data_IF_674965738693
#
_entry.id   IF_674965738693
#
_cell.length_a   1.000
_cell.length_b   1.000
_cell.length_c   1.000
_cell.angle_alpha   90.00
_cell.angle_beta   90.00
_cell.angle_gamma   90.00
#
_symmetry.space_group_name_H-M   'P 1'
#
loop_
_entity.id
_entity.type
_entity.pdbx_description
1 polymer ?
#
# COMPACT_ATOMS: atom_id res chain seq x y z
N UNK A 1 16.04 21.23 -16.50
CA UNK A 1 17.39 20.99 -16.00
C UNK A 1 17.47 20.81 -14.58
N UNK A 2 16.98 21.87 -13.43
CA UNK A 2 17.38 21.92 -12.25
C UNK A 2 15.82 20.58 -11.58
N UNK A 3 15.19 20.91 -12.36
CA UNK A 3 14.38 19.24 -11.81
C UNK A 3 15.47 18.43 -11.68
N UNK A 4 15.25 18.08 -12.73
CA UNK A 4 15.92 16.45 -12.89
C UNK A 4 17.16 16.04 -11.89
N UNK A 5 17.64 17.32 -11.26
CA UNK A 5 18.83 16.95 -10.47
C UNK A 5 18.09 17.22 -9.04
N UNK A 6 17.45 17.74 -8.84
CA UNK A 6 17.09 18.36 -7.46
C UNK A 6 15.57 17.20 -7.15
N UNK A 7 14.79 16.80 -7.90
CA UNK A 7 13.95 15.96 -7.77
C UNK A 7 14.34 14.74 -7.11
N UNK A 8 15.48 13.80 -7.91
CA UNK A 8 15.87 12.76 -7.42
C UNK A 8 16.50 12.67 -5.89
N UNK A 9 17.46 13.65 -5.52
CA UNK A 9 17.85 13.96 -4.43
C UNK A 9 16.78 14.20 -3.02
N UNK A 10 16.09 15.15 -3.63
CA UNK A 10 14.62 14.77 -2.71
C UNK A 10 13.53 13.48 -2.35
N UNK A 11 13.40 13.00 -3.82
CA UNK A 11 12.83 11.69 -3.48
C UNK A 11 13.19 10.71 -2.88
N UNK A 12 14.55 10.17 -2.00
CA UNK A 12 14.55 9.60 -0.83
C UNK A 12 14.52 10.24 0.49
N UNK A 13 13.91 11.68 0.51
CA UNK A 13 13.87 11.98 1.77
C UNK A 13 13.07 12.55 1.86
N UNK A 14 11.92 12.40 1.22
CA UNK A 14 10.36 12.97 1.43
C UNK A 14 9.38 11.60 1.35
N UNK A 15 8.23 11.93 1.53
CA UNK A 15 7.17 10.86 1.69
C UNK A 15 6.17 11.20 0.30
N UNK A 16 6.20 12.74 0.03
CA UNK A 16 5.23 13.27 -0.80
C UNK A 16 6.08 14.20 -1.59
N UNK A 17 6.78 14.48 -2.86
CA UNK A 17 7.06 15.49 -3.71
C UNK A 17 5.91 16.08 -4.54
N UNK A 18 5.92 17.77 -4.30
CA UNK A 18 4.99 18.50 -5.06
C UNK A 18 5.68 19.13 -5.70
N UNK A 19 5.16 19.75 -6.90
CA UNK A 19 5.83 20.22 -7.74
C UNK A 19 4.54 21.70 -7.90
N UNK A 20 5.20 22.78 -7.31
CA UNK A 20 4.38 24.35 -8.07
C UNK A 20 3.25 24.43 -7.11
N UNK A 21 3.34 23.85 -6.20
CA UNK A 21 2.09 23.72 -4.71
C UNK A 21 2.81 23.82 -3.26
N UNK A 22 2.41 24.02 -2.28
CA UNK A 22 2.81 24.35 -0.95
C UNK A 22 1.83 22.97 -0.21
N UNK A 23 2.97 22.61 0.72
CA UNK A 23 2.46 21.39 1.03
C UNK A 23 1.54 21.09 2.04
N UNK A 24 1.06 22.22 2.92
CA UNK A 24 -0.07 22.15 3.57
C UNK A 24 -1.26 21.41 3.69
N UNK A 25 -1.77 21.22 2.35
CA UNK A 25 -3.20 20.42 1.63
C UNK A 25 -2.67 18.94 1.67
N UNK A 26 -3.35 18.39 2.59
CA UNK A 26 -3.51 16.90 2.37
C UNK A 26 -4.36 16.53 1.68
N UNK A 27 -4.36 15.45 0.67
CA UNK A 27 -5.56 15.15 0.11
C UNK A 27 -5.84 13.59 0.49
N UNK A 28 -7.12 13.55 0.68
CA UNK A 28 -7.52 11.93 1.28
C UNK A 28 -8.09 10.96 0.13
N UNK A 29 -6.51 10.46 -0.24
CA UNK A 29 -7.14 9.70 -1.81
C UNK A 29 -6.12 8.48 -1.64
N UNK A 30 -6.33 7.38 -2.19
CA UNK A 30 -5.83 5.96 -2.52
C UNK A 30 -4.15 6.20 -2.81
N UNK A 31 -3.42 7.64 -3.65
CA UNK A 31 -2.78 7.72 -4.19
C UNK A 31 -1.85 8.50 -2.92
N UNK A 32 -2.25 8.75 -1.86
CA UNK A 32 -1.84 9.87 -1.06
C UNK A 32 -0.42 9.15 -0.27
N UNK A 33 0.73 9.83 0.03
CA UNK A 33 1.47 9.18 0.74
C UNK A 33 1.76 10.07 2.22
N UNK A 34 1.02 10.20 3.19
CA UNK A 34 1.42 10.48 4.09
C UNK A 34 1.79 10.05 5.45
N UNK A 35 3.77 10.62 5.40
CA UNK A 35 4.78 9.88 5.75
C UNK A 35 6.04 10.11 5.32
N UNK A 36 7.22 9.58 5.04
CA UNK A 36 8.69 9.60 4.64
C UNK A 36 9.48 8.66 5.69
N UNK A 37 10.95 9.00 5.12
CA UNK A 37 11.88 8.64 5.84
C UNK A 37 11.99 9.56 7.19
N UNK A 38 12.67 8.43 8.47
CA UNK A 38 12.90 9.03 9.34
C UNK A 38 13.62 10.23 9.54
N UNK A 39 12.79 11.43 10.51
CA UNK A 39 11.90 11.55 11.39
C UNK A 39 10.12 11.62 11.12
N UNK A 40 10.58 11.48 10.11
CA UNK A 40 8.91 12.24 9.67
C UNK A 40 7.66 10.70 9.55
N UNK A 41 7.92 9.58 9.98
CA UNK A 41 7.77 8.63 10.16
C UNK A 41 8.53 7.56 11.10
N UNK A 42 8.13 6.86 12.35
CA UNK A 42 8.82 5.16 12.82
C UNK A 42 8.91 4.18 11.85
N UNK A 43 7.87 4.40 10.52
CA UNK A 43 8.13 2.98 9.37
C UNK A 43 8.05 3.38 8.27
N UNK A 44 9.01 3.79 7.48
CA UNK A 44 8.53 4.63 6.24
C UNK A 44 8.08 3.59 4.69
N UNK A 45 7.82 2.38 5.25
CA UNK A 45 7.02 1.64 4.18
C UNK A 45 5.02 2.20 4.31
N UNK A 46 5.08 3.06 5.25
CA UNK A 46 3.33 3.24 5.56
C UNK A 46 2.70 4.11 5.07
N UNK A 47 1.89 5.08 4.62
CA UNK A 47 0.95 5.85 4.72
C UNK A 47 0.10 5.71 5.90
N UNK A 48 0.29 7.19 6.77
CA UNK A 48 -1.07 7.46 7.54
C UNK A 48 -2.42 8.00 7.50
N UNK A 49 -2.35 8.69 5.48
CA UNK A 49 -3.57 8.67 5.01
C UNK A 49 -3.35 8.53 3.75
N UNK A 50 -4.97 8.14 3.35
CA UNK A 50 -5.54 7.32 1.85
C UNK A 50 -5.86 5.73 2.27
N UNK A 51 -6.99 5.74 2.46
CA UNK A 51 -7.21 4.06 2.10
C UNK A 51 -7.13 4.15 0.26
N UNK A 52 -6.76 1.81 0.16
CA UNK A 52 -7.17 1.49 1.71
C UNK A 52 -5.02 1.50 1.90
N UNK A 53 -4.16 2.14 1.68
CA UNK A 53 -2.89 2.08 1.89
C UNK A 53 -3.23 2.19 3.09
N UNK A 54 -3.43 2.76 3.67
CA UNK A 54 -3.41 3.63 5.55
C UNK A 54 -3.77 1.98 6.15
N UNK A 55 -4.85 1.55 5.98
CA UNK A 55 -5.44 0.17 6.64
C UNK A 55 -4.51 -0.65 7.29
N UNK A 56 -3.27 -0.92 6.42
CA UNK A 56 -2.22 -1.80 6.43
C UNK A 56 -1.50 -1.67 7.79
N UNK A 57 -1.13 -0.65 8.16
CA UNK A 57 -0.92 -0.27 9.63
C UNK A 57 -1.65 -0.88 10.71
N UNK A 58 -2.92 -1.32 10.57
CA UNK A 58 -3.40 -2.16 11.51
C UNK A 58 -3.83 -3.45 10.63
N UNK A 59 -3.49 -4.07 10.04
CA UNK A 59 -3.11 -5.24 9.47
C UNK A 59 -1.44 -6.38 9.81
N UNK A 60 -1.84 -7.48 9.74
CA UNK A 60 -0.61 -8.28 9.72
C UNK A 60 -0.99 -9.24 8.40
N UNK A 61 0.56 -9.60 7.77
CA UNK A 61 0.23 -10.72 6.85
C UNK A 61 0.32 -12.22 7.79
N UNK A 62 -0.28 -12.84 7.13
CA UNK A 62 -0.44 -14.55 7.32
C UNK A 62 -0.10 -15.70 6.17
N UNK A 63 0.43 -16.39 6.39
CA UNK A 63 0.52 -17.49 5.57
C UNK A 63 0.16 -18.86 5.87
N UNK A 64 -0.41 -19.60 4.27
CA UNK A 64 -0.91 -20.98 5.14
C UNK A 64 -0.24 -22.18 4.11
N UNK A 65 0.39 -22.71 4.57
CA UNK A 65 1.11 -23.61 3.56
C UNK A 65 0.84 -24.99 4.51
N UNK A 66 0.49 -26.34 3.38
CA UNK A 66 0.06 -27.22 3.45
C UNK A 66 -1.16 -27.62 4.37
N UNK A 67 -2.32 -25.88 4.37
CA UNK A 67 -3.00 -26.37 4.75
C UNK A 67 -4.46 -26.94 4.20
N UNK A 68 -5.30 -27.83 4.76
CA UNK A 68 -6.47 -28.21 4.08
C UNK A 68 -7.37 -27.37 3.84
N UNK A 69 -8.20 -27.32 2.73
CA UNK A 69 -8.76 -27.00 2.25
C UNK A 69 -10.06 -26.13 3.06
N UNK A 70 -10.48 -27.11 3.87
CA UNK A 70 -12.03 -26.76 4.81
C UNK A 70 -11.19 -25.84 6.23
N UNK A 71 -10.16 -25.89 6.27
CA UNK A 71 -9.31 -25.24 7.42
C UNK A 71 -9.02 -23.46 7.02
N UNK A 72 -8.97 -23.74 5.85
CA UNK A 72 -8.54 -22.04 5.54
C UNK A 72 -9.63 -21.19 5.28
N UNK A 73 -9.57 -20.02 5.59
CA UNK A 73 -10.33 -18.77 5.76
C UNK A 73 -11.09 -19.23 4.13
N UNK A 74 -12.39 -18.64 4.04
CA UNK A 74 -13.24 -18.81 3.09
C UNK A 74 -12.76 -18.21 1.82
N UNK A 75 -12.04 -16.82 2.14
CA UNK A 75 -11.44 -15.78 0.88
C UNK A 75 -10.20 -16.48 0.26
N UNK A 76 -9.52 -17.91 0.92
CA UNK A 76 -8.05 -18.28 0.94
C UNK A 76 -8.43 -19.55 0.20
N UNK A 77 -9.82 -20.39 0.48
CA UNK A 77 -10.05 -21.32 -0.54
C UNK A 77 -10.09 -21.60 -2.01
N UNK A 78 -10.28 -22.42 -3.03
CA UNK A 78 -10.54 -22.35 -4.47
C UNK A 78 -11.18 -21.71 -5.00
N UNK A 79 -12.53 -21.92 -4.52
CA UNK A 79 -13.61 -21.17 -5.26
C UNK A 79 -13.36 -19.68 -4.45
N UNK A 80 -12.98 -19.45 -3.18
CA UNK A 80 -12.71 -18.13 -2.82
C UNK A 80 -14.41 -17.18 -2.45
N UNK A 81 -14.60 -15.85 -2.50
CA UNK A 81 -15.35 -15.07 -1.95
C UNK A 81 -15.97 -14.11 -3.24
N UNK A 82 -17.55 -14.17 -3.50
CA UNK A 82 -17.72 -13.26 -5.25
C UNK A 82 -17.18 -12.00 -4.73
N UNK A 83 -16.40 -11.32 -5.57
CA UNK A 83 -16.21 -9.70 -5.44
C UNK A 83 -14.53 -9.23 -4.82
N UNK A 84 -14.11 -10.61 -4.07
CA UNK A 84 -12.77 -10.40 -3.86
C UNK A 84 -11.47 -10.77 -4.98
N UNK A 85 -10.83 -9.84 -4.96
CA UNK A 85 -9.39 -9.48 -5.96
C UNK A 85 -8.39 -10.82 -5.24
N UNK A 86 -7.91 -11.63 -5.94
CA UNK A 86 -7.19 -12.56 -5.70
C UNK A 86 -5.52 -12.23 -6.93
N UNK A 87 -4.26 -12.47 -6.34
CA UNK A 87 -3.49 -12.54 -7.28
C UNK A 87 -2.59 -14.29 -6.72
N UNK A 88 -3.16 -15.18 -8.39
CA UNK A 88 -3.09 -16.35 -8.16
C UNK A 88 -1.82 -16.66 -9.42
N UNK A 89 -0.90 -17.07 -8.92
CA UNK A 89 0.10 -17.05 -10.15
C UNK A 89 0.76 -16.37 -10.94
N UNK A 90 0.43 -14.84 -10.33
CA UNK A 90 0.52 -13.79 -11.16
C UNK A 90 -0.21 -13.02 -11.85
N UNK A 91 -1.46 -13.52 -12.03
CA UNK A 91 -2.54 -13.41 -12.89
C UNK A 91 -3.92 -12.70 -11.58
N UNK A 92 -4.42 -12.24 -11.10
CA UNK A 92 -5.48 -11.46 -11.13
C UNK A 92 -6.47 -12.02 -10.91
N UNK A 93 -7.21 -12.63 -10.40
CA UNK A 93 -8.68 -13.60 -10.09
C UNK A 93 -9.68 -12.95 -9.73
N UNK A 94 -11.06 -13.03 -9.30
CA UNK A 94 -11.90 -13.00 -8.43
C UNK A 94 -12.51 -14.35 -7.83
N UNK A 95 -13.39 -14.32 -6.91
CA UNK A 95 -13.99 -15.59 -6.41
C UNK A 95 -15.12 -15.44 -7.30
N UNK A 96 -15.25 -17.02 -6.91
CA UNK A 96 -17.29 -16.99 -7.57
C UNK A 96 -18.02 -16.91 -6.54
#
# INVERSE_FOLDING_TARGET
ELYSIVAPELRQRVGRLLNDKMPTGVAVSPAMNHGGPFPATGHPGFTAVGIPASLRRFAMLQCYDGVRPHRLPPVLQDAGLPGTWRLVDGTWRQGE
#
